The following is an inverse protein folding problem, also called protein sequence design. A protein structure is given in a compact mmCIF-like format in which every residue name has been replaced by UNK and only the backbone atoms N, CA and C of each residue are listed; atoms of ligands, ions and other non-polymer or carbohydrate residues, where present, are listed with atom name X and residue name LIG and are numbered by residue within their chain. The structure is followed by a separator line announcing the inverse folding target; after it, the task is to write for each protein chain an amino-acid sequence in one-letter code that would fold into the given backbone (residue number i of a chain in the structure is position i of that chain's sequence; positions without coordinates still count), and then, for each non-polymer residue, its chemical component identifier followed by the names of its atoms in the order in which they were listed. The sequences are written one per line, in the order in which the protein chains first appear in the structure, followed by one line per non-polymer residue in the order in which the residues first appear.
data_IF_891054672699
#
_entry.id   IF_891054672699
#
_cell.length_a   1.000
_cell.length_b   1.000
_cell.length_c   1.000
_cell.angle_alpha   90.00
_cell.angle_beta   90.00
_cell.angle_gamma   90.00
#
_symmetry.space_group_name_H-M   'P 1'
#
loop_
_entity.id
_entity.type
_entity.pdbx_description
1 polymer ?
#
# COMPACT_ATOMS: atom_id res chain seq x y z
N UNK A 1 -4.22 -23.20 3.10
CA UNK A 1 -4.00 -22.00 3.52
C UNK A 1 -2.76 -21.19 3.16
N UNK A 2 -3.10 -20.29 2.79
CA UNK A 2 -2.05 -19.25 2.13
C UNK A 2 -1.60 -18.28 3.40
N UNK A 3 -0.58 -18.17 3.68
CA UNK A 3 -0.28 -17.38 4.50
C UNK A 3 1.64 -17.16 4.77
N UNK A 4 2.17 -15.89 4.92
CA UNK A 4 3.69 -15.96 4.76
C UNK A 4 4.12 -16.33 5.61
N UNK A 5 3.64 -16.21 7.39
CA UNK A 5 4.06 -16.49 8.60
C UNK A 5 2.81 -17.09 9.06
N UNK A 6 3.18 -18.31 9.91
CA UNK A 6 1.78 -18.60 10.68
C UNK A 6 1.35 -19.55 10.31
N UNK A 7 -0.13 -19.36 10.37
CA UNK A 7 -1.15 -20.03 9.72
C UNK A 7 -2.38 -19.61 8.77
N UNK A 8 -2.18 -18.20 9.13
CA UNK A 8 -3.20 -16.88 8.66
C UNK A 8 -2.71 -16.12 8.14
N UNK A 9 -3.36 -15.67 7.00
CA UNK A 9 -2.81 -14.31 6.73
C UNK A 9 -4.77 -14.14 5.71
N UNK A 10 -5.29 -12.09 5.92
CA UNK A 10 -6.08 -12.18 5.65
C UNK A 10 -5.76 -11.98 3.73
N UNK A 11 -7.79 -12.77 3.34
CA UNK A 11 -7.31 -12.66 1.93
C UNK A 11 -8.85 -11.46 1.45
N UNK A 12 -8.37 -10.65 0.63
CA UNK A 12 -9.33 -9.71 0.18
C UNK A 12 -9.70 -10.01 -1.50
N UNK A 13 -11.17 -10.39 -1.67
CA UNK A 13 -11.50 -10.88 -2.91
C UNK A 13 -12.24 -9.91 -3.63
N UNK A 14 -11.79 -9.25 -4.89
CA UNK A 14 -12.76 -8.30 -5.49
C UNK A 14 -14.21 -9.15 -6.05
N UNK A 15 -15.24 -8.73 -6.81
CA UNK A 15 -15.99 -9.51 -7.10
C UNK A 15 -16.68 -8.01 -8.56
N UNK A 16 -17.38 -8.67 -9.44
CA UNK A 16 -17.53 -7.37 -10.90
C UNK A 16 -18.52 -7.14 -10.13
N UNK A 17 -19.40 -7.53 -9.37
CA UNK A 17 -21.02 -6.84 -8.69
C UNK A 17 -20.61 -5.79 -7.42
N UNK A 18 -19.29 -5.35 -7.20
CA UNK A 18 -19.07 -4.30 -6.05
C UNK A 18 -19.42 -2.32 -6.39
N UNK A 19 -19.92 -2.46 -5.79
CA UNK A 19 -21.18 -1.13 -5.91
C UNK A 19 -20.26 0.24 -6.19
N UNK A 20 -18.88 -0.03 -6.14
CA UNK A 20 -17.88 1.23 -6.28
C UNK A 20 -16.52 0.26 -6.63
N UNK A 21 -16.28 0.98 -7.65
CA UNK A 21 -14.75 0.73 -8.04
C UNK A 21 -12.97 0.84 -7.45
N UNK A 22 -13.47 1.12 -6.13
CA UNK A 22 -12.41 1.08 -4.65
C UNK A 22 -12.81 0.01 -3.91
N UNK A 23 -13.89 -0.94 -3.74
CA UNK A 23 -14.06 -1.86 -3.11
C UNK A 23 -13.47 -2.85 -3.87
N UNK A 24 -13.53 -3.93 -2.65
CA UNK A 24 -13.04 -4.01 -1.31
C UNK A 24 -12.26 -2.80 -0.57
N UNK A 25 -12.54 -1.82 0.22
CA UNK A 25 -11.74 -1.14 0.71
C UNK A 25 -11.99 -1.04 2.64
N UNK A 26 -10.58 -0.87 2.79
CA UNK A 26 -10.33 -0.91 4.48
C UNK A 26 -9.45 -0.16 4.49
N UNK A 27 -9.45 0.32 6.10
CA UNK A 27 -8.00 1.40 6.47
C UNK A 27 -8.43 1.42 8.24
N UNK A 28 -7.51 2.52 8.70
CA UNK A 28 -7.40 2.85 10.42
C UNK A 28 -7.04 3.92 10.33
N UNK A 29 -7.72 4.79 10.86
CA UNK A 29 -6.92 5.89 11.18
C UNK A 29 -5.97 6.25 12.24
N UNK A 30 -4.89 5.79 11.98
CA UNK A 30 -3.90 6.28 13.17
C UNK A 30 -3.33 7.17 14.12
N UNK A 31 -4.06 8.48 13.46
CA UNK A 31 -4.32 9.63 14.13
C UNK A 31 -3.01 10.29 14.02
N UNK A 32 -1.81 9.73 13.03
CA UNK A 32 -0.13 10.71 13.32
C UNK A 32 -0.36 12.03 12.64
N UNK A 33 0.52 12.69 13.11
CA UNK A 33 -0.09 14.53 12.46
C UNK A 33 1.16 14.78 12.63
N UNK A 34 2.28 14.09 13.13
CA UNK A 34 4.52 14.51 13.54
C UNK A 34 4.72 12.88 14.02
N UNK A 35 6.43 13.49 13.72
CA UNK A 35 6.88 11.98 14.22
C UNK A 35 7.37 11.60 12.45
N UNK A 36 8.17 10.22 12.80
CA UNK A 36 8.55 9.54 11.77
C UNK A 36 7.78 7.80 11.58
N UNK A 37 6.87 8.04 10.59
CA UNK A 37 6.08 7.02 10.55
C UNK A 37 6.22 6.08 9.48
N UNK A 38 5.71 4.38 9.84
CA UNK A 38 6.20 3.37 9.31
C UNK A 38 5.33 2.26 8.56
N UNK A 39 5.03 1.81 7.43
CA UNK A 39 4.15 0.86 7.39
C UNK A 39 4.54 -0.23 7.09
N UNK A 40 4.65 -1.75 7.40
CA UNK A 40 5.28 -2.81 6.72
C UNK A 40 4.06 -3.67 6.80
N UNK A 41 4.11 -4.54 5.51
CA UNK A 41 3.50 -5.50 5.60
C UNK A 41 3.69 -6.69 4.63
N UNK A 42 3.36 -7.81 4.43
CA UNK A 42 3.59 -8.86 3.17
C UNK A 42 2.38 -8.21 2.43
N UNK A 43 2.72 -9.00 1.08
CA UNK A 43 1.60 -8.67 0.19
C UNK A 43 1.54 -9.92 -0.71
N UNK A 44 0.17 -10.52 -1.18
CA UNK A 44 0.91 -11.65 -2.57
C UNK A 44 -0.36 -11.07 -3.18
N UNK A 45 -0.20 -11.13 -4.63
CA UNK A 45 -1.15 -10.53 -5.29
C UNK A 45 -1.69 -12.07 -6.80
N UNK A 46 -2.92 -11.89 -6.67
CA UNK A 46 -3.01 -12.87 -7.83
C UNK A 46 -2.81 -12.48 -9.28
N UNK A 47 -2.71 -13.04 -10.14
CA UNK A 47 -3.10 -12.38 -11.69
C UNK A 47 -3.93 -11.48 -11.86
N UNK A 48 -3.78 -10.03 -12.51
CA UNK A 48 -5.29 -9.15 -13.02
C UNK A 48 -5.74 -8.52 -11.76
N UNK A 49 -4.84 -8.27 -10.02
CA UNK A 49 -5.04 -7.45 -9.48
C UNK A 49 -5.03 -6.24 -9.60
N UNK A 50 -5.85 -5.10 -9.22
CA UNK A 50 -5.19 -3.81 -9.08
C UNK A 50 -5.73 -3.12 -7.55
N UNK A 51 -4.52 -3.26 -6.89
CA UNK A 51 -4.26 -2.94 -5.76
C UNK A 51 -3.90 -1.69 -4.87
N UNK A 52 -4.49 -0.71 -4.15
CA UNK A 52 -3.49 0.36 -3.99
C UNK A 52 -3.64 0.61 -2.55
N UNK A 53 -2.66 0.85 -1.87
CA UNK A 53 -2.00 1.11 -0.21
C UNK A 53 -1.93 2.86 -0.51
N UNK A 54 -2.51 3.37 0.58
CA UNK A 54 -3.15 4.60 0.63
C UNK A 54 -2.93 5.35 1.83
N UNK A 55 -1.58 6.28 2.16
CA UNK A 55 -1.91 7.12 3.35
C UNK A 55 -2.76 8.79 2.84
N UNK A 56 -3.46 8.98 3.64
CA UNK A 56 -4.63 10.75 3.65
C UNK A 56 -4.65 11.20 4.38
N UNK A 57 -5.06 12.48 4.38
CA UNK A 57 -5.69 12.90 5.36
C UNK A 57 -7.22 13.06 5.87
N UNK A 58 -7.16 14.03 6.00
CA UNK A 58 -8.94 14.31 6.65
C UNK A 58 -9.60 15.83 5.57
N UNK A 59 -8.96 16.02 4.84
CA UNK A 59 -9.48 17.28 3.80
C UNK A 59 -10.55 16.64 2.87
N UNK A 60 -11.80 17.67 2.08
CA UNK A 60 -12.24 17.37 1.53
C UNK A 60 -12.05 17.96 0.29
N UNK A 61 -11.96 17.56 -0.83
CA UNK A 61 -10.87 16.82 -1.50
C UNK A 61 -10.18 16.39 0.26
N UNK A 62 -9.61 15.32 -0.14
CA UNK A 62 -8.22 14.53 0.61
C UNK A 62 -7.16 14.69 -0.09
N UNK A 63 -6.21 15.08 0.46
CA UNK A 63 -4.59 14.96 0.20
C UNK A 63 -3.98 13.25 0.29
N UNK A 64 -3.22 13.15 -0.70
CA UNK A 64 -2.49 11.88 -0.67
C UNK A 64 -1.29 12.01 -0.14
N UNK A 65 -0.62 10.95 0.73
CA UNK A 65 1.03 11.07 1.05
C UNK A 65 1.59 10.02 0.31
N UNK A 66 2.23 8.99 0.92
CA UNK A 66 2.58 8.01 0.83
C UNK A 66 1.47 6.48 0.03
N UNK A 67 1.59 6.92 -1.23
CA UNK A 67 0.34 6.16 -2.35
C UNK A 67 1.49 5.08 -3.50
N UNK A 68 1.18 3.73 -3.09
CA UNK A 68 1.25 2.29 -3.33
C UNK A 68 0.67 1.60 -4.33
N UNK A 69 0.73 1.68 -5.91
CA UNK A 69 -0.27 0.74 -6.83
C UNK A 69 0.12 -0.63 -7.08
N UNK A 70 -0.21 -1.85 -7.09
CA UNK A 70 -0.19 -2.97 -7.41
C UNK A 70 -0.84 -3.24 -8.37
N UNK A 71 -0.32 -3.31 -9.78
CA UNK A 71 -1.00 -3.46 -11.51
C UNK A 71 0.24 -3.26 -12.46
N UNK A 72 -0.46 -4.72 -13.26
CA UNK A 72 0.03 -4.55 -14.54
C UNK A 72 1.58 -5.70 -13.95
N UNK A 73 1.52 -6.09 -12.71
CA UNK A 73 2.53 -7.08 -12.48
C UNK A 73 3.57 -6.17 -12.24
N UNK A 74 3.25 -5.27 -11.96
CA UNK A 74 4.49 -3.72 -11.44
C UNK A 74 3.78 -2.72 -9.85
N UNK A 75 4.75 -2.53 -9.45
CA UNK A 75 4.62 -1.54 -8.05
C UNK A 75 4.91 -0.52 -8.91
N UNK A 76 3.68 0.74 -8.93
CA UNK A 76 3.94 1.99 -9.52
C UNK A 76 3.46 3.20 -8.52
N UNK A 77 4.01 4.39 -8.64
CA UNK A 77 3.48 5.55 -7.58
C UNK A 77 3.35 5.98 -8.31
N UNK A 78 2.44 7.16 -8.15
CA UNK A 78 2.25 8.62 -8.69
C UNK A 78 2.55 8.32 -10.52
N UNK A 79 2.01 7.34 -11.08
CA UNK A 79 2.15 7.10 -12.64
C UNK A 79 3.55 6.51 -12.79
N UNK A 80 4.56 6.52 -11.94
CA UNK A 80 5.95 5.72 -12.51
C UNK A 80 5.97 4.80 -11.77
N UNK A 81 6.35 3.87 -12.68
CA UNK A 81 6.67 2.61 -12.81
C UNK A 81 7.92 2.32 -11.74
N UNK A 82 8.12 1.50 -10.64
CA UNK A 82 8.93 1.28 -9.71
C UNK A 82 10.18 0.11 -10.21
N UNK A 83 9.19 -1.42 -10.19
CA UNK A 83 9.85 -2.27 -10.03
C UNK A 83 8.53 -3.05 -10.59
N UNK A 84 9.04 -4.26 -11.50
CA UNK A 84 8.53 -5.65 -11.88
C UNK A 84 8.10 -6.48 -10.13
N UNK A 85 7.06 -7.17 -10.73
CA UNK A 85 6.31 -7.85 -9.41
C UNK A 85 6.19 -9.43 -9.90
N UNK A 86 6.69 -10.39 -9.47
CA UNK A 86 5.89 -11.77 -9.24
C UNK A 86 4.83 -11.58 -8.88
N UNK A 87 3.53 -12.07 -9.85
CA UNK A 87 2.45 -13.03 -9.34
C UNK A 87 2.74 -14.37 -8.62
N UNK A 88 1.55 -14.36 -7.42
CA UNK A 88 1.82 -15.26 -6.84
C UNK A 88 2.61 -15.65 -5.79
N UNK A 89 3.30 -14.66 -5.16
CA UNK A 89 4.01 -15.00 -4.01
C UNK A 89 4.25 -13.75 -3.36
N UNK A 90 4.53 -13.70 -2.07
CA UNK A 90 4.94 -13.04 -0.97
C UNK A 90 5.92 -12.03 -1.23
N UNK A 91 5.46 -10.61 -1.40
CA UNK A 91 6.47 -9.48 -1.40
C UNK A 91 6.36 -8.59 0.37
N UNK A 92 7.51 -8.12 0.68
CA UNK A 92 7.63 -7.57 1.61
C UNK A 92 7.75 -6.53 1.73
N UNK A 93 6.85 -5.43 2.40
CA UNK A 93 6.48 -4.19 1.83
C UNK A 93 7.13 -3.37 2.74
N UNK A 94 7.58 -2.19 2.71
CA UNK A 94 8.27 -0.82 3.94
C UNK A 94 7.85 0.69 3.35
N UNK A 95 7.13 0.90 3.87
CA UNK A 95 7.11 2.45 3.67
C UNK A 95 7.19 3.91 4.68
N UNK A 96 8.22 4.00 4.58
CA UNK A 96 8.36 5.43 5.54
C UNK A 96 7.91 6.38 4.84
N UNK A 97 7.65 7.91 5.68
CA UNK A 97 7.92 9.07 5.77
C UNK A 97 7.72 10.00 7.00
N UNK A 98 8.44 11.07 6.79
CA UNK A 98 8.09 12.17 8.20
C UNK A 98 6.73 12.72 8.00
N UNK A 99 6.25 13.26 9.67
CA UNK A 99 5.00 13.99 9.17
C UNK A 99 5.23 15.33 10.10
N UNK A 100 4.13 15.74 9.70
CA UNK A 100 3.93 17.41 10.27
C UNK A 100 4.44 18.41 9.03
N UNK A 101 4.94 18.34 8.69
CA UNK A 101 6.03 19.86 6.89
C UNK A 101 5.16 19.01 5.80
N UNK A 102 4.76 20.38 4.99
CA UNK A 102 4.61 20.08 3.72
C UNK A 102 5.37 19.42 2.77
N UNK A 103 5.30 19.31 1.47
CA UNK A 103 6.20 18.74 0.53
C UNK A 103 6.80 17.45 1.47
N UNK A 104 6.19 16.50 1.82
CA UNK A 104 6.88 15.79 2.20
C UNK A 104 7.21 14.43 1.33
N UNK A 105 8.28 13.68 0.98
CA UNK A 105 8.91 12.36 0.44
C UNK A 105 8.69 11.52 1.39
N UNK A 106 8.70 10.36 0.49
CA UNK A 106 8.53 8.55 1.00
C UNK A 106 9.63 7.76 0.90
N UNK A 107 9.90 7.44 1.17
CA UNK A 107 11.01 5.90 1.17
C UNK A 107 9.67 4.76 0.91
N UNK A 108 10.08 3.58 -0.13
CA UNK A 108 9.70 2.42 -0.65
C UNK A 108 11.14 1.96 0.04
N UNK A 109 10.94 0.60 0.63
CA UNK A 109 11.62 -0.55 0.46
C UNK A 109 10.36 -1.78 0.11
N UNK A 110 11.48 -2.71 -0.64
CA UNK A 110 10.38 -4.16 -1.30
C UNK A 110 11.28 -5.13 -1.09
N UNK A 111 10.95 -6.39 -0.48
CA UNK A 111 12.03 -7.03 -1.06
C UNK A 111 11.26 -8.42 -1.36
N UNK A 112 11.77 -8.81 -2.53
CA UNK A 112 10.60 -9.73 -3.41
C UNK A 112 11.61 -11.25 -3.28
N UNK A 113 10.96 -12.08 -3.70
CA UNK A 113 10.92 -13.70 -3.34
C UNK A 113 12.29 -13.61 -3.95
N UNK A 114 13.02 -14.70 -3.23
CA UNK A 114 14.70 -15.02 -3.30
C UNK A 114 15.26 -14.01 -2.35
N UNK A 115 14.91 -12.99 -1.85
CA UNK A 115 15.84 -11.76 -0.84
C UNK A 115 16.17 -10.49 -1.86
N UNK A 116 15.54 -10.15 -3.03
CA UNK A 116 16.12 -9.04 -4.26
C UNK A 116 15.12 -7.99 -2.82
N UNK A 117 16.54 -7.06 -2.88
CA UNK A 117 16.09 -5.75 -1.92
C UNK A 117 16.16 -4.81 -3.17
N UNK A 118 14.65 -4.27 -3.04
CA UNK A 118 14.19 -2.78 -3.89
C UNK A 118 14.45 -1.75 -3.14
N UNK A 119 15.31 -0.28 -3.50
CA UNK A 119 14.74 0.87 -2.52
C UNK A 119 14.33 2.10 -3.33
N UNK A 120 13.50 2.48 -2.72
CA UNK A 120 12.80 4.28 -3.66
C UNK A 120 12.51 5.27 -2.94
N UNK A 121 14.08 6.16 -3.29
CA UNK A 121 13.47 7.25 -2.22
C UNK A 121 13.09 8.32 -2.98
N UNK A 122 12.77 9.87 -2.19
CA UNK A 122 12.09 10.53 -2.70
C UNK A 122 10.95 10.65 -3.39
N UNK A 123 10.62 9.76 -3.06
CA UNK A 123 9.02 9.03 -4.07
C UNK A 123 8.00 10.62 -3.30
N UNK A 124 7.14 11.47 -4.07
CA UNK A 124 6.41 12.35 -3.85
C UNK A 124 5.30 12.12 -3.12
N UNK A 125 4.35 12.78 -2.24
CA UNK A 125 3.16 12.83 -1.69
C UNK A 125 2.83 14.14 -2.23
N UNK A 126 1.45 14.55 -2.20
CA UNK A 126 0.65 15.48 -2.54
C UNK A 126 1.54 16.82 -1.70
N UNK A 127 1.80 18.30 -2.03
CA UNK A 127 2.69 18.88 -1.44
C UNK A 127 2.32 19.36 -0.06
N UNK A 128 0.83 19.40 -0.17
CA UNK A 128 0.11 20.02 1.07
C UNK A 128 -0.22 18.73 2.13
N UNK A 129 -0.02 17.41 1.91
CA UNK A 129 -0.24 16.66 2.94
C UNK A 129 0.62 16.41 4.07
N UNK A 130 0.44 16.39 5.25
CA UNK A 130 0.97 16.58 6.33
C UNK A 130 0.64 15.69 7.43
N UNK A 131 0.24 14.55 7.39
CA UNK A 131 -0.70 13.74 8.54
C UNK A 131 -1.42 12.18 7.79
N UNK A 132 -1.00 11.52 8.57
CA UNK A 132 -2.00 10.33 8.22
C UNK A 132 -3.04 9.79 8.73
N UNK A 133 -3.87 10.24 8.10
CA UNK A 133 -5.43 10.30 9.05
C UNK A 133 -6.72 8.83 8.28
N UNK A 134 -6.01 8.88 7.63
CA UNK A 134 -6.43 7.34 6.88
C UNK A 134 -5.19 6.07 6.17
N UNK A 135 -4.82 5.22 6.73
CA UNK A 135 -3.71 4.36 6.03
C UNK A 135 -4.98 3.18 5.69
N UNK A 136 -5.02 2.37 4.69
CA UNK A 136 -5.28 1.47 3.80
C UNK A 136 -5.62 1.17 2.63
N UNK A 137 -5.78 -0.30 2.50
CA UNK A 137 -5.54 -0.79 1.14
C UNK A 137 -7.29 -0.29 0.30
N UNK A 138 -7.10 -0.31 -0.68
CA UNK A 138 -8.39 -0.57 -1.77
C UNK A 138 -7.88 -1.42 -2.93
N UNK A 139 -9.16 -1.63 -3.21
CA UNK A 139 -8.83 -2.63 -5.02
C UNK A 139 -9.91 -2.06 -5.84
N UNK A 140 -9.31 -2.07 -6.82
CA UNK A 140 -9.91 -1.90 -7.90
C UNK A 140 -10.04 -2.42 -9.06
N UNK A 141 -9.91 -4.09 -8.83
CA UNK A 141 -9.66 -5.03 -10.17
C UNK A 141 -10.82 -5.75 -10.61
N UNK A 142 -10.90 -5.97 -11.91
CA UNK A 142 -12.08 -6.18 -12.76
C UNK A 142 -12.18 -7.08 -12.89
N UNK A 143 -13.53 -8.38 -11.84
CA UNK A 143 -13.73 -9.48 -12.00
C UNK A 143 -13.01 -9.78 -10.74
N UNK A 144 -13.01 -11.47 -10.88
CA UNK A 144 -12.96 -12.52 -9.85
C UNK A 144 -11.10 -12.30 -9.23
N UNK A 145 -10.33 -11.42 -8.63
CA UNK A 145 -9.03 -11.07 -8.55
C UNK A 145 -8.89 -11.36 -7.15
N UNK A 146 -8.12 -11.49 -6.49
CA UNK A 146 -7.60 -11.41 -4.86
C UNK A 146 -6.06 -11.15 -4.96
N UNK A 147 -6.33 -10.25 -3.55
CA UNK A 147 -4.62 -10.40 -2.92
C UNK A 147 -4.77 -10.66 -1.21
N UNK A 148 -3.62 -11.31 -0.61
CA UNK A 148 -3.53 -11.60 0.09
C UNK A 148 -2.50 -10.59 1.14
N UNK A 149 -3.09 -10.07 2.67
CA UNK A 149 -2.51 -9.78 3.34
C UNK A 149 -1.82 -9.86 4.92
N UNK A 150 -0.32 -10.17 5.12
CA UNK A 150 0.23 -10.80 6.51
C UNK A 150 1.27 -9.79 6.93
N UNK A 151 1.32 -9.96 8.31
CA UNK A 151 2.63 -9.15 9.25
C UNK A 151 2.21 -7.30 8.77
N UNK A 152 0.87 -7.25 9.33
CA UNK A 152 0.61 -5.54 8.54
C UNK A 152 1.36 -4.75 10.25
N UNK A 153 2.16 -3.73 10.42
CA UNK A 153 2.93 -3.33 11.64
C UNK A 153 2.66 -1.86 10.86
N UNK A 154 1.69 -0.81 11.83
CA UNK A 154 2.19 0.09 11.43
C UNK A 154 2.87 0.94 13.01
N UNK A 155 4.14 2.02 12.76
CA UNK A 155 4.64 2.50 13.84
C UNK A 155 4.66 4.15 13.50
N UNK A 156 5.00 4.57 14.69
CA UNK A 156 5.72 6.15 14.63
C UNK A 156 6.27 6.63 16.13
N UNK A 157 7.58 7.09 15.67
CA UNK A 157 8.84 7.37 16.28
C UNK A 157 8.36 9.51 16.62
#
# INVERSE_FOLDING_TARGET
TVAANGSHSLWVQDHPDLAAGYNPHFYWDPQYSKGRARLVYKIRLEPGTHVNCEWRDRASPYHTGPSLQFQNRAAISRGRKLVDLPENQWILVEMQTHLGQANNVWTLRMTLPGGAVHTFKDLTCDPVWKAARWVGFSSSSVGHAAFYLDDVVMENQ
#
